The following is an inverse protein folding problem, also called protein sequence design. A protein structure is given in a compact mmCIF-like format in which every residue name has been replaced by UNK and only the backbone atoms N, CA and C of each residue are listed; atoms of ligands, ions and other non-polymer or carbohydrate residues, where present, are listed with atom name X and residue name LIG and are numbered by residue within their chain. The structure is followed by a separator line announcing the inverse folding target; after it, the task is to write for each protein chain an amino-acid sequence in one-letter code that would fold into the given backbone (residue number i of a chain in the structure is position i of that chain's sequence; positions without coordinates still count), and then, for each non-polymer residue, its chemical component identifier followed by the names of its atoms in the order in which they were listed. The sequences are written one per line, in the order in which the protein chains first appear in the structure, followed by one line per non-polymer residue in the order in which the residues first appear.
data_IF_644563834328
#
_entry.id   IF_644563834328
#
_cell.length_a   1.000
_cell.length_b   1.000
_cell.length_c   1.000
_cell.angle_alpha   90.00
_cell.angle_beta   90.00
_cell.angle_gamma   90.00
#
_symmetry.space_group_name_H-M   'P 1'
#
loop_
_entity.id
_entity.type
_entity.pdbx_description
1 polymer ?
#
# COMPACT_ATOMS: atom_id res chain seq x y z
N UNK A 1 -26.78 -36.29 71.26
CA UNK A 1 -25.57 -37.28 71.15
C UNK A 1 -25.93 -37.47 69.57
N UNK A 2 -26.93 -38.05 68.85
CA UNK A 2 -27.29 -38.71 67.97
C UNK A 2 -28.14 -37.83 66.73
N UNK A 3 -28.74 -36.72 67.63
CA UNK A 3 -29.05 -36.15 66.84
C UNK A 3 -28.01 -34.64 65.57
N UNK A 4 -26.93 -34.47 65.95
CA UNK A 4 -25.88 -33.73 66.22
C UNK A 4 -25.09 -34.61 64.28
N UNK A 5 -25.28 -35.86 65.02
CA UNK A 5 -24.11 -36.84 64.19
C UNK A 5 -25.26 -37.19 62.63
N UNK A 6 -26.45 -37.19 62.48
CA UNK A 6 -27.96 -37.23 61.50
C UNK A 6 -27.25 -35.80 60.74
N UNK A 7 -27.07 -34.70 61.55
CA UNK A 7 -27.76 -33.50 60.79
C UNK A 7 -25.83 -33.39 60.00
N UNK A 8 -24.74 -33.55 60.61
CA UNK A 8 -23.18 -33.54 60.34
C UNK A 8 -23.63 -34.66 59.07
N UNK A 9 -24.00 -35.37 59.13
CA UNK A 9 -24.37 -36.58 57.65
C UNK A 9 -25.10 -35.85 56.56
N UNK A 10 -25.86 -35.07 56.77
CA UNK A 10 -26.49 -34.07 55.97
C UNK A 10 -26.00 -32.96 55.31
N UNK A 11 -24.89 -32.57 56.17
CA UNK A 11 -23.98 -31.58 55.44
C UNK A 11 -22.90 -31.82 54.91
N UNK A 12 -22.41 -33.17 54.81
CA UNK A 12 -21.46 -33.83 54.62
C UNK A 12 -22.18 -33.83 52.90
N UNK A 13 -23.04 -34.93 52.72
CA UNK A 13 -23.77 -35.17 52.09
C UNK A 13 -24.23 -33.76 50.39
N UNK A 14 -24.89 -33.27 50.83
CA UNK A 14 -24.94 -31.71 50.52
C UNK A 14 -23.66 -31.29 50.31
N UNK A 15 -22.66 -30.63 50.83
CA UNK A 15 -21.27 -30.87 50.53
C UNK A 15 -20.94 -31.15 49.12
N UNK A 16 -20.83 -32.68 49.99
CA UNK A 16 -20.27 -33.68 48.18
C UNK A 16 -21.17 -33.75 46.98
N UNK A 17 -22.51 -32.94 47.02
CA UNK A 17 -23.30 -33.05 46.01
C UNK A 17 -23.29 -31.37 45.19
N UNK A 18 -22.58 -30.61 46.33
CA UNK A 18 -22.48 -29.16 45.88
C UNK A 18 -20.58 -29.68 45.12
N UNK A 19 -19.92 -29.99 45.83
CA UNK A 19 -18.79 -30.23 45.07
C UNK A 19 -18.96 -31.13 43.37
N UNK A 20 -19.78 -31.51 43.67
CA UNK A 20 -20.11 -32.53 42.61
C UNK A 20 -20.53 -31.68 41.04
N UNK A 21 -21.32 -30.58 41.49
CA UNK A 21 -21.96 -29.60 40.55
C UNK A 21 -21.12 -28.80 40.06
N UNK A 22 -20.07 -28.44 41.31
CA UNK A 22 -18.79 -27.56 40.86
C UNK A 22 -17.86 -27.95 39.78
N UNK A 23 -17.33 -29.22 40.10
CA UNK A 23 -16.74 -30.02 39.44
C UNK A 23 -17.20 -29.76 37.75
N UNK A 24 -18.80 -30.80 37.46
CA UNK A 24 -19.18 -30.67 36.17
C UNK A 24 -19.31 -29.04 35.72
N UNK A 25 -19.62 -28.12 36.93
CA UNK A 25 -19.94 -26.34 36.01
C UNK A 25 -18.44 -26.24 35.03
N UNK A 26 -17.35 -26.35 36.33
CA UNK A 26 -15.62 -26.68 35.16
C UNK A 26 -15.52 -27.12 34.31
N UNK A 27 -16.01 -28.43 34.12
CA UNK A 27 -15.96 -29.39 32.89
C UNK A 27 -16.15 -28.39 31.77
N UNK A 28 -17.95 -28.20 31.63
CA UNK A 28 -18.39 -27.51 30.96
C UNK A 28 -18.18 -26.08 31.00
N UNK A 29 -17.49 -25.38 31.84
CA UNK A 29 -16.77 -24.25 30.94
C UNK A 29 -15.42 -24.27 30.60
N UNK A 30 -14.79 -25.11 30.73
CA UNK A 30 -13.26 -25.91 29.76
C UNK A 30 -14.27 -26.07 28.29
N UNK A 31 -15.15 -26.78 28.07
CA UNK A 31 -15.83 -27.50 26.73
C UNK A 31 -16.03 -26.29 26.26
N UNK A 32 -16.92 -25.34 26.79
CA UNK A 32 -17.25 -24.00 25.81
C UNK A 32 -16.29 -23.37 25.42
N UNK A 33 -15.42 -23.46 25.93
CA UNK A 33 -13.88 -22.36 25.78
C UNK A 33 -13.14 -23.21 24.62
N UNK A 34 -13.42 -24.40 24.78
CA UNK A 34 -13.09 -25.36 23.23
C UNK A 34 -13.23 -25.08 22.12
N UNK A 35 -14.90 -24.89 22.51
CA UNK A 35 -15.79 -25.05 21.43
C UNK A 35 -15.84 -23.66 20.70
N UNK A 36 -15.54 -22.29 21.58
CA UNK A 36 -15.18 -21.17 21.28
C UNK A 36 -13.96 -20.84 20.59
N UNK A 37 -13.45 -21.58 20.81
CA UNK A 37 -11.85 -21.57 20.43
C UNK A 37 -11.38 -22.06 18.94
N UNK A 38 -12.52 -23.30 18.45
CA UNK A 38 -12.30 -23.78 17.15
C UNK A 38 -13.37 -22.94 16.21
N UNK A 39 -14.68 -22.57 16.90
CA UNK A 39 -15.49 -21.37 16.34
C UNK A 39 -14.69 -20.33 15.82
N UNK A 40 -14.04 -19.82 16.31
CA UNK A 40 -13.14 -18.49 16.33
C UNK A 40 -11.84 -18.75 14.80
N UNK A 41 -11.47 -19.71 15.62
CA UNK A 41 -10.76 -20.41 14.47
C UNK A 41 -10.90 -20.67 12.84
N UNK A 42 -12.29 -21.93 12.61
CA UNK A 42 -12.83 -22.18 11.82
C UNK A 42 -13.56 -20.84 11.06
N UNK A 43 -14.15 -19.61 11.53
CA UNK A 43 -14.47 -18.57 11.09
C UNK A 43 -13.20 -17.70 10.65
N UNK A 44 -12.16 -17.68 10.81
CA UNK A 44 -11.28 -17.19 10.51
C UNK A 44 -10.66 -17.22 9.21
N UNK A 45 -10.83 -19.05 8.96
CA UNK A 45 -10.50 -19.65 8.06
C UNK A 45 -11.68 -19.55 6.70
N UNK A 46 -12.98 -19.29 7.29
CA UNK A 46 -13.55 -19.06 6.60
C UNK A 46 -13.84 -17.66 5.81
N UNK A 47 -13.34 -16.84 6.30
CA UNK A 47 -13.71 -15.30 6.21
C UNK A 47 -11.93 -15.66 5.10
N UNK A 48 -10.97 -15.81 5.32
CA UNK A 48 -10.14 -15.92 4.16
C UNK A 48 -10.65 -16.83 3.14
N UNK A 49 -11.29 -18.04 2.89
CA UNK A 49 -11.73 -18.37 1.68
C UNK A 49 -12.43 -17.44 1.03
N UNK A 50 -13.50 -16.91 2.01
CA UNK A 50 -14.46 -16.08 1.10
C UNK A 50 -13.67 -14.71 0.49
N UNK A 51 -13.17 -14.53 1.06
CA UNK A 51 -11.95 -13.43 0.53
C UNK A 51 -11.14 -13.61 -0.89
N UNK A 52 -10.53 -15.53 -0.61
CA UNK A 52 -10.21 -15.59 -2.04
C UNK A 52 -10.95 -16.24 -3.19
N UNK A 53 -12.13 -16.37 -2.77
CA UNK A 53 -13.27 -16.21 -3.96
C UNK A 53 -13.64 -15.30 -3.88
N UNK A 54 -13.56 -14.16 -3.62
CA UNK A 54 -14.17 -13.13 -4.05
C UNK A 54 -13.17 -12.24 -4.82
N UNK A 55 -12.21 -12.66 -4.44
CA UNK A 55 -10.38 -12.40 -5.67
C UNK A 55 -10.59 -12.91 -6.64
N UNK A 56 -11.18 -14.49 -6.89
CA UNK A 56 -11.15 -14.88 -8.38
C UNK A 56 -12.60 -14.39 -8.93
N UNK A 57 -13.23 -13.76 -8.53
CA UNK A 57 -14.36 -13.42 -9.02
C UNK A 57 -14.63 -12.33 -9.80
N UNK A 58 -13.48 -11.48 -8.96
CA UNK A 58 -13.30 -9.75 -9.90
C UNK A 58 -12.62 -10.09 -11.75
N UNK A 59 -13.73 -9.55 -12.16
CA UNK A 59 -13.36 -9.21 -13.86
C UNK A 59 -12.31 -8.74 -13.96
N UNK A 60 -11.43 -8.87 -14.59
CA UNK A 60 -10.41 -8.48 -15.12
C UNK A 60 -10.64 -6.83 -15.94
N UNK A 61 -9.87 -6.05 -15.88
CA UNK A 61 -10.45 -4.43 -16.49
C UNK A 61 -9.16 -4.34 -17.57
N UNK A 62 -9.99 -3.81 -18.64
CA UNK A 62 -8.65 -3.00 -19.88
C UNK A 62 -8.06 -1.67 -19.52
N UNK A 63 -6.82 -2.03 -19.72
CA UNK A 63 -5.97 -0.54 -19.90
C UNK A 63 -6.57 0.09 -21.04
N UNK A 64 -6.63 1.43 -20.61
CA UNK A 64 -6.56 2.75 -22.36
C UNK A 64 -6.07 3.88 -21.52
N UNK A 65 -6.11 4.55 -22.88
CA UNK A 65 -5.40 5.93 -22.57
C UNK A 65 -6.53 7.00 -22.87
N UNK A 66 -6.77 7.62 -22.86
CA UNK A 66 -7.88 9.06 -23.18
C UNK A 66 -6.87 9.55 -24.18
N UNK A 67 -7.46 9.63 -25.45
CA UNK A 67 -7.12 10.54 -26.76
C UNK A 67 -8.03 11.63 -26.37
N UNK A 68 -8.97 11.78 -26.56
CA UNK A 68 -9.81 13.38 -26.45
C UNK A 68 -11.16 13.64 -25.95
N UNK A 69 -11.97 14.53 -25.14
CA UNK A 69 -12.99 14.34 -25.09
C UNK A 69 -13.97 14.59 -26.54
N UNK A 70 -15.04 14.08 -26.56
CA UNK A 70 -15.88 14.16 -27.70
C UNK A 70 -16.72 15.03 -27.01
N UNK A 71 -18.02 14.50 -26.44
CA UNK A 71 -18.89 14.99 -25.76
C UNK A 71 -18.75 15.04 -24.17
N UNK A 72 -19.82 15.53 -23.60
CA UNK A 72 -19.76 15.98 -22.01
C UNK A 72 -20.07 14.46 -21.89
N UNK A 73 -20.50 13.11 -22.32
CA UNK A 73 -20.72 11.66 -21.45
C UNK A 73 -19.70 10.98 -22.56
N UNK A 74 -19.32 11.50 -23.60
CA UNK A 74 -18.46 10.58 -24.39
C UNK A 74 -17.02 10.66 -24.99
N UNK A 75 -15.66 9.97 -24.33
CA UNK A 75 -14.71 10.51 -24.49
C UNK A 75 -14.05 9.01 -25.77
N UNK A 76 -12.71 9.28 -26.23
CA UNK A 76 -12.48 8.80 -26.90
C UNK A 76 -11.48 8.43 -25.98
N UNK A 77 -11.25 6.74 -26.36
CA UNK A 77 -10.27 6.03 -25.22
C UNK A 77 -9.65 5.15 -26.63
N UNK A 78 -8.57 4.72 -26.54
CA UNK A 78 -7.26 3.74 -26.71
C UNK A 78 -7.18 2.55 -26.21
N UNK A 79 -8.04 1.81 -26.22
CA UNK A 79 -7.69 1.04 -25.36
C UNK A 79 -5.92 -0.05 -25.73
N UNK A 80 -5.91 -0.54 -24.93
CA UNK A 80 -4.26 -1.33 -25.05
C UNK A 80 -4.11 -2.01 -25.99
N UNK A 81 -5.26 -2.58 -26.70
CA UNK A 81 -5.10 -3.36 -27.88
C UNK A 81 -5.01 -2.93 -28.75
N UNK A 82 -5.28 -1.45 -29.14
CA UNK A 82 -4.50 -0.68 -30.27
C UNK A 82 -5.93 -0.10 -30.90
N UNK A 83 -6.71 -0.60 -31.09
CA UNK A 83 -7.91 0.25 -31.60
C UNK A 83 -8.80 1.23 -30.76
N UNK A 84 -9.40 2.42 -31.40
CA UNK A 84 -9.93 3.46 -30.95
C UNK A 84 -11.75 3.27 -30.58
N UNK A 85 -12.09 3.33 -29.07
CA UNK A 85 -13.34 3.27 -29.26
C UNK A 85 -14.07 4.52 -28.31
N UNK A 86 -15.07 4.82 -29.14
CA UNK A 86 -15.74 5.99 -28.36
C UNK A 86 -16.42 5.19 -27.02
N UNK A 87 -15.97 5.47 -26.16
CA UNK A 87 -16.25 5.11 -24.54
C UNK A 87 -17.52 5.95 -23.55
N UNK A 88 -18.41 5.54 -22.95
CA UNK A 88 -18.98 6.46 -22.28
C UNK A 88 -18.19 6.21 -20.75
N UNK A 89 -18.71 7.80 -20.44
CA UNK A 89 -17.49 7.83 -18.84
C UNK A 89 -19.22 7.57 -18.30
N UNK A 90 -18.72 7.16 -16.85
CA UNK A 90 -19.45 6.68 -15.48
C UNK A 90 -20.09 7.78 -14.65
N UNK A 91 -20.99 8.44 -14.45
CA UNK A 91 -21.23 9.67 -13.98
C UNK A 91 -20.22 9.74 -12.72
N UNK A 92 -19.61 8.78 -11.91
CA UNK A 92 -19.12 8.99 -10.73
C UNK A 92 -17.54 9.36 -10.78
N UNK A 93 -17.25 9.22 -12.31
CA UNK A 93 -16.09 9.73 -12.18
C UNK A 93 -15.35 11.18 -12.90
N UNK A 94 -14.88 11.55 -11.82
CA UNK A 94 -14.39 13.29 -11.93
C UNK A 94 -14.18 13.71 -13.93
N UNK A 95 -14.70 14.46 -14.58
CA UNK A 95 -14.45 14.45 -15.95
C UNK A 95 -13.18 15.13 -15.60
N UNK A 96 -13.02 16.62 -15.18
CA UNK A 96 -11.99 17.44 -14.47
C UNK A 96 -10.38 16.80 -14.69
N UNK A 97 -10.26 15.19 -14.17
CA UNK A 97 -9.23 14.50 -13.77
C UNK A 97 -9.10 14.07 -15.52
N UNK A 98 -9.75 13.63 -16.74
CA UNK A 98 -9.89 12.70 -17.26
C UNK A 98 -9.33 13.71 -18.63
N UNK A 99 -7.82 14.28 -18.80
CA UNK A 99 -7.60 15.09 -19.44
C UNK A 99 -6.93 13.85 -20.96
N UNK A 100 -6.34 14.41 -21.74
CA UNK A 100 -5.83 14.22 -23.16
C UNK A 100 -4.56 13.21 -22.61
N UNK A 101 -4.65 12.42 -22.38
CA UNK A 101 -3.61 11.20 -22.34
C UNK A 101 -3.21 10.68 -20.88
N UNK A 102 -4.38 10.71 -20.33
CA UNK A 102 -4.66 9.99 -18.68
C UNK A 102 -4.76 8.66 -19.11
N UNK A 103 -4.29 8.10 -18.51
CA UNK A 103 -4.27 6.22 -18.35
C UNK A 103 -5.82 6.02 -17.30
N UNK A 104 -6.76 5.06 -18.07
CA UNK A 104 -7.91 5.05 -17.64
C UNK A 104 -8.62 3.41 -17.80
N UNK A 105 -9.25 3.10 -16.93
CA UNK A 105 -9.28 2.13 -16.65
C UNK A 105 -10.83 1.19 -17.39
N UNK A 106 -10.68 0.67 -18.23
CA UNK A 106 -12.56 0.36 -18.75
C UNK A 106 -12.73 -1.02 -18.23
N UNK A 107 -13.87 -0.71 -18.65
CA UNK A 107 -14.93 -2.21 -18.23
C UNK A 107 -14.74 -2.72 -19.84
N UNK A 108 -14.26 -4.58 -19.25
CA UNK A 108 -14.58 -5.24 -20.45
C UNK A 108 -15.29 -5.67 -21.25
N UNK A 109 -16.40 -5.34 -20.74
CA UNK A 109 -17.80 -6.07 -21.69
C UNK A 109 -18.45 -4.55 -22.07
N UNK A 110 -18.64 -3.51 -21.54
CA UNK A 110 -19.47 -2.13 -21.63
C UNK A 110 -18.31 -1.29 -22.48
N UNK A 111 -16.60 -0.96 -22.26
CA UNK A 111 -16.16 -0.66 -22.72
C UNK A 111 -16.55 0.85 -22.46
N UNK A 112 -16.93 0.63 -20.73
CA UNK A 112 -17.23 2.49 -20.06
C UNK A 112 -15.54 2.31 -19.10
N UNK A 113 -15.78 3.94 -19.23
CA UNK A 113 -14.43 3.91 -18.21
C UNK A 113 -14.60 4.05 -16.46
N UNK A 114 -14.29 3.30 -16.10
CA UNK A 114 -14.33 2.55 -14.47
C UNK A 114 -13.90 3.74 -13.27
N UNK A 115 -12.13 4.26 -13.53
CA UNK A 115 -11.44 4.83 -12.79
C UNK A 115 -10.44 5.46 -13.72
N UNK A 116 -9.39 6.43 -13.39
CA UNK A 116 -8.01 7.36 -13.80
C UNK A 116 -7.49 6.26 -13.13
N UNK A 117 -5.99 6.03 -13.77
CA UNK A 117 -4.90 5.08 -12.83
C UNK A 117 -3.96 6.33 -13.46
N UNK A 118 -2.88 6.70 -12.66
CA UNK A 118 -1.69 6.88 -12.57
C UNK A 118 -0.72 6.59 -14.00
N UNK A 119 0.27 7.43 -14.50
CA UNK A 119 0.75 7.41 -15.25
C UNK A 119 1.64 5.74 -14.96
N UNK A 120 2.39 5.52 -16.31
CA UNK A 120 3.26 4.10 -16.33
C UNK A 120 4.09 4.56 -15.54
N UNK A 121 4.88 4.06 -14.95
CA UNK A 121 6.29 4.56 -14.79
C UNK A 121 7.37 2.84 -15.12
N UNK A 122 7.84 3.21 -15.34
CA UNK A 122 9.00 1.68 -16.26
C UNK A 122 9.65 0.93 -14.88
N UNK A 123 9.86 -0.17 -14.41
CA UNK A 123 9.87 -0.86 -13.70
C UNK A 123 11.77 -0.40 -13.55
N UNK A 124 12.00 -0.10 -14.22
CA UNK A 124 13.87 -0.04 -14.06
C UNK A 124 13.92 0.95 -13.58
N UNK A 125 13.17 2.60 -13.72
CA UNK A 125 13.41 3.59 -13.29
C UNK A 125 12.63 3.22 -11.82
N UNK A 126 11.81 2.92 -11.51
CA UNK A 126 11.28 2.91 -10.49
C UNK A 126 11.97 2.14 -9.66
N UNK A 127 12.70 0.96 -9.77
CA UNK A 127 13.75 0.57 -8.90
C UNK A 127 14.63 1.09 -8.75
N UNK A 128 15.45 2.14 -9.96
CA UNK A 128 16.59 3.47 -9.80
C UNK A 128 16.18 4.33 -8.66
N UNK A 129 14.98 4.25 -7.74
CA UNK A 129 14.45 5.09 -7.37
C UNK A 129 14.41 5.15 -6.33
N UNK A 130 14.41 3.65 -5.55
CA UNK A 130 14.64 2.83 -4.38
C UNK A 130 16.11 2.18 -4.42
N UNK A 131 17.16 2.46 -4.69
CA UNK A 131 18.24 1.74 -4.59
C UNK A 131 18.66 3.16 -3.53
N UNK A 132 18.89 2.57 -2.42
CA UNK A 132 19.47 3.07 -1.07
C UNK A 132 21.20 3.76 -0.93
N UNK A 133 21.94 4.09 -1.41
CA UNK A 133 23.61 4.25 -1.36
C UNK A 133 24.08 3.72 -0.29
N UNK A 134 23.50 3.56 0.61
CA UNK A 134 23.88 3.08 2.26
C UNK A 134 24.32 4.98 2.82
N UNK A 135 24.28 5.07 4.28
CA UNK A 135 24.87 6.37 4.67
C UNK A 135 26.53 6.55 4.27
N UNK A 136 27.43 6.62 3.40
CA UNK A 136 28.85 7.38 3.32
C UNK A 136 28.46 8.47 3.47
N UNK A 137 29.04 9.54 4.60
CA UNK A 137 29.72 10.53 5.01
C UNK A 137 30.35 11.22 4.17
N UNK A 138 30.33 12.58 3.65
CA UNK A 138 31.71 13.44 3.04
C UNK A 138 32.88 13.29 3.71
N UNK A 139 33.17 13.25 5.37
CA UNK A 139 34.10 12.76 5.74
C UNK A 139 35.08 11.50 5.26
N UNK A 140 34.44 10.68 4.48
CA UNK A 140 34.70 9.34 3.58
C UNK A 140 35.52 9.41 2.70
N UNK A 141 35.59 10.59 2.26
CA UNK A 141 36.06 10.74 0.63
C UNK A 141 37.35 11.74 1.23
N UNK A 142 38.74 11.51 1.08
CA UNK A 142 39.85 12.38 0.90
C UNK A 142 40.13 12.88 0.21
N UNK A 143 40.67 14.50 0.00
CA UNK A 143 41.77 14.80 -1.22
C UNK A 143 41.21 15.39 -1.92
N UNK A 144 39.67 15.77 -2.12
CA UNK A 144 38.57 16.29 -2.88
C UNK A 144 37.56 17.59 -2.54
N UNK A 145 38.42 18.08 -1.21
CA UNK A 145 37.74 19.08 -0.95
C UNK A 145 37.18 20.25 -1.49
N UNK A 146 37.96 20.52 -2.63
CA UNK A 146 37.32 21.73 -3.24
C UNK A 146 36.33 21.09 -4.57
N UNK A 147 36.36 20.11 -4.79
CA UNK A 147 35.41 19.67 -5.74
C UNK A 147 34.19 19.53 -5.09
N UNK A 148 33.73 18.71 -3.57
CA UNK A 148 32.87 18.88 -3.20
C UNK A 148 32.15 20.32 -2.69
N UNK A 149 33.24 21.25 -2.17
CA UNK A 149 32.80 22.55 -2.07
C UNK A 149 31.19 23.15 -2.92
N UNK A 150 32.52 22.60 -4.56
CA UNK A 150 31.69 23.01 -5.59
C UNK A 150 30.35 22.52 -5.71
N UNK A 151 30.35 21.34 -5.55
CA UNK A 151 29.34 20.04 -5.86
C UNK A 151 27.85 20.60 -4.70
N UNK A 152 28.64 21.31 -3.59
CA UNK A 152 27.41 21.59 -2.72
C UNK A 152 26.97 23.05 -2.99
N UNK A 153 27.84 23.61 -3.54
CA UNK A 153 27.11 25.41 -3.28
C UNK A 153 26.19 25.25 -5.33
N UNK A 154 26.53 24.34 -5.92
CA UNK A 154 25.57 24.30 -6.94
C UNK A 154 24.32 23.25 -6.70
N UNK A 155 24.28 22.36 -6.11
CA UNK A 155 23.26 21.17 -5.70
C UNK A 155 22.27 21.34 -4.32
N UNK A 156 23.27 21.83 -3.26
CA UNK A 156 22.64 21.61 -1.56
C UNK A 156 22.08 23.52 -1.89
N UNK A 157 22.83 24.77 -2.31
CA UNK A 157 22.63 26.00 -2.53
C UNK A 157 21.15 26.37 -2.33
N UNK A 158 21.31 25.84 -3.96
CA UNK A 158 19.46 25.72 -4.74
C UNK A 158 18.63 25.55 -3.93
N UNK A 159 18.75 24.12 -3.24
CA UNK A 159 17.53 23.35 -2.48
C UNK A 159 17.24 23.63 -1.51
N UNK A 160 18.14 24.15 -0.55
CA UNK A 160 18.11 24.74 0.75
C UNK A 160 17.92 26.39 1.07
N UNK A 161 18.18 27.03 -0.06
CA UNK A 161 17.84 28.53 -0.13
C UNK A 161 17.31 29.09 -1.57
N UNK A 162 15.97 28.51 -2.22
CA UNK A 162 16.38 29.60 -3.38
C UNK A 162 15.60 30.33 -3.51
N UNK A 163 15.40 31.34 -1.99
CA UNK A 163 15.01 33.13 -1.90
C UNK A 163 16.35 34.02 -2.84
N UNK A 164 17.67 33.05 -2.14
CA UNK A 164 18.90 33.79 -2.45
C UNK A 164 18.85 34.05 -3.80
N UNK A 165 18.67 33.21 -4.71
CA UNK A 165 18.63 33.43 -6.25
C UNK A 165 17.21 34.06 -6.98
N UNK A 166 16.61 33.99 -5.86
CA UNK A 166 15.14 35.27 -6.55
C UNK A 166 15.96 36.57 -5.91
N UNK A 167 15.96 36.80 -5.08
CA UNK A 167 16.67 38.22 -4.84
C UNK A 167 17.84 38.52 -5.55
N UNK A 168 18.99 37.91 -6.08
CA UNK A 168 20.11 38.31 -7.24
C UNK A 168 19.46 38.22 -8.70
N UNK A 169 18.18 37.78 -9.08
CA UNK A 169 18.00 37.72 -10.12
C UNK A 169 18.29 36.79 -10.98
N UNK A 170 18.94 36.09 -10.53
CA UNK A 170 20.01 34.49 -11.34
C UNK A 170 19.07 33.72 -11.33
N UNK A 171 19.34 33.05 -12.27
CA UNK A 171 18.93 31.74 -12.50
C UNK A 171 19.68 30.37 -11.92
N UNK A 172 19.01 29.61 -10.57
CA UNK A 172 20.08 28.78 -10.15
C UNK A 172 20.69 27.77 -11.55
N UNK A 173 21.87 26.94 -10.96
CA UNK A 173 22.53 26.38 -12.24
C UNK A 173 21.12 24.78 -12.36
N UNK A 174 21.41 24.93 -13.78
CA UNK A 174 20.93 24.06 -13.80
C UNK A 174 21.46 22.65 -13.99
N UNK A 175 21.42 21.84 -12.89
CA UNK A 175 22.10 20.50 -12.74
C UNK A 175 22.00 19.33 -13.93
N UNK A 176 23.37 19.12 -14.34
CA UNK A 176 23.42 17.89 -15.14
C UNK A 176 23.86 16.71 -14.27
N UNK A 177 21.78 16.24 -13.64
CA UNK A 177 22.25 15.65 -12.86
C UNK A 177 23.03 13.88 -13.03
N UNK A 178 22.43 13.44 -14.25
CA UNK A 178 23.51 12.18 -14.81
C UNK A 178 25.05 11.92 -15.41
N UNK A 179 25.89 13.24 -16.10
CA UNK A 179 26.96 13.33 -16.28
C UNK A 179 27.66 13.02 -15.15
N UNK A 180 27.52 14.00 -14.29
CA UNK A 180 28.71 14.28 -13.09
C UNK A 180 28.28 12.92 -12.08
N UNK A 181 27.52 12.02 -11.75
CA UNK A 181 27.14 11.18 -10.54
C UNK A 181 27.69 10.17 -11.57
N UNK A 182 27.74 9.86 -12.81
CA UNK A 182 28.37 8.77 -13.78
C UNK A 182 29.79 9.01 -13.39
N UNK A 183 30.43 9.99 -13.72
CA UNK A 183 31.82 10.47 -13.46
C UNK A 183 32.31 10.18 -12.52
N UNK A 184 31.99 10.54 -10.89
CA UNK A 184 32.34 9.95 -9.78
C UNK A 184 32.31 8.56 -9.43
N UNK A 185 31.37 7.83 -10.06
CA UNK A 185 31.01 6.28 -10.13
C UNK A 185 32.14 5.50 -10.64
N UNK A 186 32.64 6.25 -11.76
CA UNK A 186 33.80 5.86 -12.64
C UNK A 186 34.60 5.87 -11.96
N UNK A 187 35.18 6.99 -11.58
CA UNK A 187 36.88 7.18 -10.50
C UNK A 187 36.42 6.58 -9.33
N UNK A 188 35.34 6.29 -9.11
CA UNK A 188 35.57 5.20 -7.48
C UNK A 188 35.45 3.96 -7.91
N UNK A 189 35.47 3.20 -8.86
CA UNK A 189 36.04 2.11 -9.14
C UNK A 189 37.21 1.63 -9.72
N UNK A 190 37.97 3.37 -10.18
CA UNK A 190 39.63 2.73 -10.13
C UNK A 190 40.26 3.01 -8.75
#
# INVERSE_FOLDING_TARGET
MSSEAEEAARRRTAIAEYRKKLLNHKELESRVRTVRENLRAAKKEFAKTEDDLKSLQSVGQIIGEVLRPLDNERLIAKASSGPRYVVGCRSKVDKEKLTAGTRVVLDMTTLTIMRALPREVDPVVYNMLHEDPGNVSYSAVGGLSDQIRELRESIELPLMNPELFLRVGIKPPKVVSSAIMINILVKAQD
#
